data_IF_879042342227
#
_entry.id   IF_879042342227
#
_cell.length_a   1.000
_cell.length_b   1.000
_cell.length_c   1.000
_cell.angle_alpha   90.00
_cell.angle_beta   90.00
_cell.angle_gamma   90.00
#
_symmetry.space_group_name_H-M   'P 1'
#
loop_
_entity.id
_entity.type
_entity.pdbx_description
1 polymer ?
#
# COMPACT_ATOMS: atom_id res chain seq x y z
N UNK A 1 2.25 6.26 6.77
CA UNK A 1 2.16 5.14 7.16
C UNK A 1 3.64 4.54 7.16
N UNK A 2 4.27 5.39 8.14
CA UNK A 2 5.22 5.14 8.84
C UNK A 2 5.04 4.49 10.16
N UNK A 3 3.80 4.95 10.68
CA UNK A 3 3.75 4.57 12.45
C UNK A 3 2.94 3.63 12.55
N UNK A 4 2.54 3.25 10.98
CA UNK A 4 1.71 1.66 10.98
C UNK A 4 2.70 0.92 10.77
N UNK A 5 3.20 1.33 10.02
CA UNK A 5 4.33 0.33 9.40
C UNK A 5 5.69 -0.61 10.36
N UNK A 6 5.80 0.58 10.79
CA UNK A 6 6.66 0.19 12.19
C UNK A 6 5.64 -0.49 12.90
N UNK A 7 4.51 0.04 13.39
CA UNK A 7 3.46 -1.69 14.60
C UNK A 7 3.89 -2.68 13.89
N UNK A 8 3.11 -3.03 12.69
CA UNK A 8 2.88 -4.21 11.95
C UNK A 8 4.56 -4.94 12.05
N UNK A 9 5.54 -4.19 11.86
CA UNK A 9 6.95 -4.97 11.87
C UNK A 9 7.44 -5.24 13.09
N UNK A 10 7.28 -5.00 13.82
CA UNK A 10 7.68 -5.40 15.44
C UNK A 10 6.51 -6.16 16.35
N UNK A 11 4.87 -5.91 15.57
CA UNK A 11 4.11 -6.69 16.03
C UNK A 11 3.31 -8.19 15.08
N UNK A 12 4.42 -9.08 15.49
CA UNK A 12 3.92 -10.55 14.58
C UNK A 12 2.44 -10.99 14.72
N UNK A 13 1.55 -11.01 15.81
CA UNK A 13 0.27 -11.06 15.95
C UNK A 13 -0.54 -10.39 15.27
N UNK A 14 0.01 -8.49 15.07
CA UNK A 14 -1.32 -7.79 13.88
C UNK A 14 -0.85 -8.19 12.88
N UNK A 15 0.86 -8.60 12.53
CA UNK A 15 0.70 -8.87 11.01
C UNK A 15 -0.02 -10.17 10.74
N UNK A 16 0.09 -11.19 11.37
CA UNK A 16 -0.94 -12.40 11.12
C UNK A 16 -2.46 -12.07 10.95
N UNK A 17 -3.14 -11.06 11.79
CA UNK A 17 -4.44 -10.73 11.75
C UNK A 17 -4.20 -9.99 10.35
N UNK A 18 -3.61 -9.10 10.07
CA UNK A 18 -3.23 -8.20 8.91
C UNK A 18 -3.76 -9.19 7.57
N UNK A 19 -2.94 -10.37 7.69
CA UNK A 19 -3.06 -11.27 6.71
C UNK A 19 -4.02 -12.57 6.81
N UNK A 20 -4.59 -12.64 7.40
CA UNK A 20 -6.07 -13.38 7.83
C UNK A 20 -7.53 -12.46 7.17
N UNK A 21 -7.33 -11.13 7.47
CA UNK A 21 -8.14 -10.56 6.63
C UNK A 21 -7.97 -10.34 5.37
N UNK A 22 -7.19 -10.47 4.79
CA UNK A 22 -6.85 -10.48 3.32
C UNK A 22 -7.63 -11.65 2.86
N UNK A 23 -8.19 -12.41 3.39
CA UNK A 23 -9.01 -13.38 2.99
C UNK A 23 -10.62 -13.35 3.38
N UNK A 24 -11.05 -12.10 3.38
CA UNK A 24 -12.36 -11.79 3.99
C UNK A 24 -12.70 -10.88 2.70
N UNK A 25 -14.07 -11.19 2.33
CA UNK A 25 -14.58 -10.55 0.89
C UNK A 25 -14.96 -9.24 1.52
N UNK A 26 -15.60 -8.93 2.38
CA UNK A 26 -15.84 -7.51 2.72
C UNK A 26 -14.05 -6.34 3.05
N UNK A 27 -13.60 -7.09 3.84
CA UNK A 27 -12.40 -5.90 3.73
C UNK A 27 -11.29 -6.27 2.41
N UNK A 28 -11.36 -6.98 1.31
CA UNK A 28 -11.14 -6.75 0.55
C UNK A 28 -11.63 -5.62 -0.65
N UNK A 29 -13.55 -5.68 -0.51
CA UNK A 29 -14.07 -4.70 -1.35
C UNK A 29 -13.98 -3.31 -0.89
N UNK A 30 -13.80 -3.95 0.35
CA UNK A 30 -13.81 -1.74 0.98
C UNK A 30 -12.49 -1.31 1.17
N UNK A 31 -10.96 -2.42 0.82
CA UNK A 31 -9.94 -2.30 0.64
C UNK A 31 -9.41 -1.74 -0.41
N UNK A 32 -10.25 -2.10 -1.82
CA UNK A 32 -10.32 -2.33 -3.31
C UNK A 32 -10.71 -0.72 -3.20
N UNK A 33 -12.13 -0.51 -2.80
CA UNK A 33 -13.09 0.78 -2.88
C UNK A 33 -12.10 1.83 -2.42
N UNK A 34 -11.62 1.71 -1.24
CA UNK A 34 -10.76 3.02 -0.39
C UNK A 34 -9.50 2.85 -1.21
N UNK A 35 -8.51 1.94 -1.78
CA UNK A 35 -8.01 2.37 -2.67
C UNK A 35 -7.72 3.12 -3.79
N UNK A 36 -8.84 2.55 -4.36
CA UNK A 36 -9.64 3.21 -5.86
C UNK A 36 -9.50 4.80 -5.67
N UNK A 37 -10.39 4.95 -4.37
CA UNK A 37 -10.81 6.44 -4.69
C UNK A 37 -9.28 7.47 -4.32
N UNK A 38 -8.51 7.16 -3.42
CA UNK A 38 -7.85 7.68 -2.61
C UNK A 38 -6.48 7.76 -4.26
N UNK A 39 -6.28 6.83 -4.46
CA UNK A 39 -5.30 6.53 -5.77
C UNK A 39 -6.22 7.65 -6.84
N UNK A 40 -7.40 7.63 -7.25
CA UNK A 40 -8.10 8.54 -8.17
C UNK A 40 -7.82 9.98 -7.40
N UNK A 41 -7.77 10.32 -6.21
CA UNK A 41 -7.95 11.53 -5.60
C UNK A 41 -6.01 12.24 -5.80
N UNK A 42 -5.61 11.21 -5.36
CA UNK A 42 -4.11 11.40 -5.61
C UNK A 42 -3.65 11.74 -7.20
N UNK A 43 -3.84 11.40 -7.95
CA UNK A 43 -3.56 11.14 -9.34
C UNK A 43 -4.49 12.75 -9.86
N UNK A 44 -5.47 12.74 -9.63
CA UNK A 44 -6.15 14.36 -9.74
C UNK A 44 -5.08 15.32 -9.16
N UNK A 45 -5.16 15.49 -8.05
CA UNK A 45 -4.17 16.53 -7.38
C UNK A 45 -2.88 16.61 -7.20
N UNK A 46 -2.40 15.50 -8.06
CA UNK A 46 -0.71 15.57 -8.11
C UNK A 46 0.24 14.75 -8.65
N UNK A 47 -0.93 14.96 -10.23
CA UNK A 47 0.10 14.36 -11.30
C UNK A 47 0.70 14.94 -11.84
N UNK A 48 2.56 14.86 -11.20
CA UNK A 48 3.29 15.80 -11.53
C UNK A 48 4.56 15.01 -12.20
N UNK A 49 5.04 14.58 -13.29
CA UNK A 49 5.84 13.91 -13.39
C UNK A 49 6.74 15.06 -13.96
N UNK A 50 7.35 15.60 -12.49
CA UNK A 50 8.83 16.28 -12.68
C UNK A 50 9.74 15.68 -11.64
N UNK A 51 11.41 16.02 -12.21
CA UNK A 51 12.21 14.77 -11.63
C UNK A 51 12.68 15.43 -10.41
N UNK A 52 11.64 15.39 -9.58
CA UNK A 52 11.84 15.63 -8.07
C UNK A 52 10.89 14.77 -6.71
N UNK A 53 11.22 14.78 -5.73
CA UNK A 53 10.44 13.85 -4.77
C UNK A 53 9.24 13.76 -4.70
N UNK A 54 8.32 14.73 -5.56
CA UNK A 54 6.68 14.96 -5.99
C UNK A 54 6.75 13.43 -6.73
N UNK A 55 7.46 12.88 -7.64
CA UNK A 55 7.01 12.07 -8.64
C UNK A 55 7.15 10.99 -7.87
N UNK A 56 6.89 10.34 -6.44
CA UNK A 56 6.91 9.10 -5.59
C UNK A 56 5.83 9.25 -5.61
N UNK A 57 4.96 10.56 -5.35
CA UNK A 57 3.80 10.77 -5.22
C UNK A 57 2.65 10.62 -5.67
N UNK A 58 3.08 10.61 -7.07
CA UNK A 58 2.64 10.51 -8.63
C UNK A 58 2.80 9.09 -8.97
N UNK A 59 3.95 8.20 -8.54
CA UNK A 59 3.93 6.92 -8.72
C UNK A 59 2.83 6.04 -7.57
N UNK A 60 3.10 6.48 -6.18
CA UNK A 60 1.98 6.11 -5.19
C UNK A 60 0.27 5.98 -5.84
N UNK A 61 0.01 7.47 -6.28
CA UNK A 61 -1.55 7.80 -6.78
C UNK A 61 -1.88 6.53 -7.73
N UNK A 62 -1.10 6.60 -8.67
CA UNK A 62 -1.21 5.19 -9.63
C UNK A 62 -0.78 4.19 -9.42
N UNK A 63 -0.12 3.89 -8.49
CA UNK A 63 -0.50 2.34 -8.48
C UNK A 63 -1.62 1.94 -6.98
N UNK A 64 -1.28 3.10 -6.18
CA UNK A 64 -3.03 2.82 -5.67
C UNK A 64 -4.07 2.34 -6.39
N UNK A 65 -4.22 3.51 -7.66
CA UNK A 65 -5.52 3.24 -8.44
C UNK A 65 -5.43 2.09 -9.19
N UNK A 66 -4.73 1.68 -9.48
CA UNK A 66 -4.36 0.59 -10.48
C UNK A 66 -4.73 -1.12 -9.47
N UNK A 67 -4.31 -0.62 -7.99
CA UNK A 67 -4.57 -1.53 -6.83
C UNK A 67 -6.26 -1.77 -7.07
N UNK A 68 -6.73 -0.59 -6.75
CA UNK A 68 -8.10 -0.41 -6.45
C UNK A 68 -9.25 -1.05 -7.79
N UNK A 69 -8.37 -1.01 -9.04
CA UNK A 69 -9.05 -1.23 -10.20
C UNK A 69 -8.72 -2.86 -10.27
N UNK A 70 -7.55 -3.61 -10.16
CA UNK A 70 -7.50 -4.84 -10.07
C UNK A 70 -8.08 -5.43 -8.73
N UNK A 71 -8.35 -5.06 -7.71
CA UNK A 71 -9.20 -5.27 -6.41
C UNK A 71 -10.41 -5.72 -6.88
N UNK A 72 -11.25 -5.05 -7.31
CA UNK A 72 -12.87 -4.93 -7.67
C UNK A 72 -12.98 -5.09 -9.18
N UNK A 73 -12.30 -5.21 -9.71
CA UNK A 73 -12.26 -5.68 -11.08
C UNK A 73 -11.99 -7.24 -11.48
N UNK A 74 -10.74 -7.75 -11.02
CA UNK A 74 -10.37 -9.20 -10.93
C UNK A 74 -10.11 -9.53 -9.68
N UNK A 75 -11.23 -10.38 -9.42
CA UNK A 75 -11.37 -10.65 -8.07
C UNK A 75 -10.55 -12.13 -7.96
N UNK A 76 -10.32 -12.71 -9.17
CA UNK A 76 -9.37 -14.08 -8.82
C UNK A 76 -8.08 -13.76 -8.90
N UNK A 77 -7.33 -12.48 -9.69
CA UNK A 77 -6.07 -12.51 -9.26
C UNK A 77 -5.99 -11.37 -7.60
N UNK A 78 -7.27 -11.18 -7.03
CA UNK A 78 -6.32 -10.88 -5.81
C UNK A 78 -6.94 -11.86 -4.97
N UNK A 79 -7.30 -12.95 -4.88
CA UNK A 79 -7.03 -14.75 -4.74
C UNK A 79 -6.09 -15.32 -4.31
N UNK A 80 -5.04 -15.21 -5.74
CA UNK A 80 -4.19 -15.35 -5.79
C UNK A 80 -3.07 -14.85 -4.92
N UNK A 81 -3.30 -13.77 -4.90
CA UNK A 81 -2.45 -12.58 -4.50
C UNK A 81 -2.01 -12.84 -2.70
N UNK A 82 -3.41 -13.01 -2.19
CA UNK A 82 -3.69 -13.37 -1.32
C UNK A 82 -3.70 -14.66 -0.39
N UNK A 83 -3.14 -15.59 -1.37
CA UNK A 83 -2.70 -17.02 -1.13
C UNK A 83 -1.13 -16.70 -0.78
N UNK A 84 -1.03 -16.27 -1.76
CA UNK A 84 0.93 -16.35 -2.01
C UNK A 84 1.08 -14.80 -0.55
N UNK A 85 0.44 -14.32 0.27
CA UNK A 85 0.76 -13.56 1.43
C UNK A 85 0.97 -14.98 2.74
N UNK A 86 -0.46 -15.61 2.46
CA UNK A 86 -0.71 -16.60 3.30
C UNK A 86 0.75 -17.37 3.46
N UNK A 87 1.03 -17.96 2.38
CA UNK A 87 2.64 -18.75 2.28
C UNK A 87 4.01 -18.45 2.91
N UNK A 88 3.94 -17.22 2.85
CA UNK A 88 5.43 -16.80 2.77
C UNK A 88 5.75 -15.20 3.94
N UNK A 89 5.45 -15.59 4.99
CA UNK A 89 6.26 -14.34 6.05
C UNK A 89 7.06 -12.99 5.81
N UNK A 90 7.87 -13.87 4.87
CA UNK A 90 8.86 -13.52 4.36
C UNK A 90 8.64 -12.06 3.52
N UNK A 91 7.91 -12.52 2.59
CA UNK A 91 6.94 -11.49 1.55
C UNK A 91 6.86 -10.41 1.97
N UNK A 92 6.18 -10.51 3.59
CA UNK A 92 5.35 -9.53 3.85
C UNK A 92 5.89 -8.74 4.63
N UNK A 93 6.99 -9.02 5.47
CA UNK A 93 8.23 -8.65 5.99
C UNK A 93 8.70 -7.31 4.84
N UNK A 94 9.66 -7.89 3.74
CA UNK A 94 10.31 -7.08 2.67
C UNK A 94 9.02 -5.78 1.95
N UNK A 95 7.78 -6.45 1.55
CA UNK A 95 6.92 -5.36 1.09
C UNK A 95 6.90 -3.99 2.58
N UNK A 96 6.92 -4.58 3.83
CA UNK A 96 6.87 -3.71 5.11
C UNK A 96 7.70 -2.37 5.23
N UNK A 97 9.02 -3.18 5.26
CA UNK A 97 10.53 -2.60 4.99
C UNK A 97 10.64 -1.64 4.11
N UNK A 98 10.07 -2.13 2.91
CA UNK A 98 9.98 -1.46 1.64
C UNK A 98 9.48 0.27 2.12
N UNK A 99 7.93 -0.16 2.10
CA UNK A 99 7.17 0.85 2.69
C UNK A 99 7.14 1.93 3.66
N UNK A 100 7.98 1.37 4.43
CA UNK A 100 8.64 2.03 5.86
C UNK A 100 10.12 3.08 5.39
N UNK A 101 10.65 2.77 4.50
CA UNK A 101 11.92 3.16 3.85
C UNK A 101 11.56 4.51 3.13
N UNK A 102 10.19 3.95 2.09
CA UNK A 102 9.42 4.74 1.18
C UNK A 102 9.21 6.36 1.72
N UNK A 103 8.48 5.72 2.84
CA UNK A 103 7.43 6.53 3.97
C UNK A 103 8.18 7.50 4.72
N UNK A 104 9.48 6.70 5.03
CA UNK A 104 10.39 8.10 6.30
C UNK A 104 11.37 8.93 5.03
N UNK A 105 11.50 8.56 3.83
CA UNK A 105 12.09 9.34 2.88
C UNK A 105 11.04 10.43 2.38
N UNK A 106 10.01 10.06 2.06
CA UNK A 106 8.52 11.38 1.80
C UNK A 106 8.37 12.07 2.92
N UNK A 107 8.43 11.37 4.16
CA UNK A 107 8.59 12.43 5.35
C UNK A 107 9.29 13.35 5.81
N UNK A 108 10.89 12.97 5.81
CA UNK A 108 11.82 14.06 6.08
C UNK A 108 11.47 14.95 4.46
N UNK A 109 11.35 14.43 3.34
CA UNK A 109 11.53 15.70 2.35
C UNK A 109 10.29 16.68 2.38
N UNK A 110 9.29 15.93 3.00
CA UNK A 110 7.97 16.72 3.29
C UNK A 110 8.16 17.98 4.34
N UNK A 111 8.44 17.99 5.32
CA UNK A 111 9.08 18.62 6.49
C UNK A 111 10.40 19.56 6.01
N UNK A 112 10.45 19.44 5.07
CA UNK A 112 12.01 20.51 4.73
C UNK A 112 13.38 20.61 4.92
N UNK A 113 13.27 18.89 5.70
CA UNK A 113 14.72 18.72 6.45
C UNK A 113 15.66 18.63 5.81
N UNK A 114 16.03 18.35 4.44
CA UNK A 114 16.53 18.14 3.49
C UNK A 114 16.20 18.34 2.00
#
# INVERSE_FOLDING_TARGET
MLIIGLLIFFNKSLMKEMIKLTSDKVFLFVSGFLSLILGLFTVLLHNLWVSDWRVIITIFGWLALLKGILILGCPDFTKRISKHYNKNLSTANVQITIMVIVALYVTLKGFGLY
#
